data_IF_908045948768
#
_entry.id   IF_908045948768
#
_cell.length_a   1.000
_cell.length_b   1.000
_cell.length_c   1.000
_cell.angle_alpha   90.00
_cell.angle_beta   90.00
_cell.angle_gamma   90.00
#
_symmetry.space_group_name_H-M   'P 1'
#
loop_
_entity.id
_entity.type
_entity.pdbx_description
1 polymer ?
#
# COMPACT_ATOMS: atom_id res chain seq x y z
N UNK A 1 -2.83 -21.28 4.31
CA UNK A 1 -3.41 -22.09 4.49
C UNK A 1 -4.30 -23.44 5.34
N UNK A 2 -5.03 -23.50 5.95
CA UNK A 2 -5.88 -24.07 6.97
C UNK A 2 -5.20 -25.72 6.90
N UNK A 3 -4.34 -26.49 7.70
CA UNK A 3 -4.09 -27.80 7.90
C UNK A 3 -5.38 -28.62 7.58
N UNK A 4 -5.31 -29.37 6.93
CA UNK A 4 -6.40 -30.55 7.24
C UNK A 4 -6.91 -31.03 8.04
N UNK A 5 -6.03 -31.03 9.71
CA UNK A 5 -6.54 -32.07 10.42
C UNK A 5 -6.11 -31.18 11.60
N UNK A 6 -7.26 -31.03 12.59
CA UNK A 6 -7.19 -30.46 13.70
C UNK A 6 -7.20 -30.89 14.91
N UNK A 7 -6.15 -32.05 14.52
CA UNK A 7 -5.91 -32.91 16.17
C UNK A 7 -5.12 -32.20 16.43
N UNK A 8 -4.02 -32.30 17.90
CA UNK A 8 -3.39 -31.61 18.26
C UNK A 8 -2.25 -31.80 18.31
N UNK A 9 -1.72 -33.81 18.77
CA UNK A 9 -0.56 -34.65 18.40
C UNK A 9 -0.36 -34.34 16.73
N UNK A 10 -1.21 -34.35 16.03
CA UNK A 10 -1.15 -34.39 15.18
C UNK A 10 -0.13 -33.33 14.70
N UNK A 11 -0.76 -31.60 14.94
CA UNK A 11 0.19 -30.59 14.27
C UNK A 11 1.03 -30.41 15.64
N UNK A 12 1.36 -31.10 16.20
CA UNK A 12 2.86 -31.31 17.37
C UNK A 12 3.64 -31.89 16.45
N UNK A 13 3.14 -32.94 15.96
CA UNK A 13 4.24 -33.73 15.27
C UNK A 13 4.41 -33.54 13.63
N UNK A 14 3.78 -32.80 13.03
CA UNK A 14 4.13 -31.86 11.88
C UNK A 14 5.23 -30.45 12.09
N UNK A 15 5.32 -30.10 12.95
CA UNK A 15 6.27 -29.33 13.20
C UNK A 15 7.41 -29.91 13.58
N UNK A 16 7.23 -30.69 15.16
CA UNK A 16 8.47 -31.59 15.19
C UNK A 16 9.23 -32.25 14.02
N UNK A 17 8.44 -33.00 12.97
CA UNK A 17 9.17 -33.02 11.74
C UNK A 17 9.98 -32.68 11.07
N UNK A 18 8.93 -31.74 10.78
CA UNK A 18 10.12 -30.27 10.24
C UNK A 18 11.30 -29.68 10.99
N UNK A 19 11.43 -29.34 12.43
CA UNK A 19 12.39 -29.06 12.74
C UNK A 19 13.62 -30.39 12.94
N UNK A 20 12.74 -31.72 13.46
CA UNK A 20 13.89 -32.55 13.50
C UNK A 20 14.62 -33.05 12.06
N UNK A 21 14.20 -32.67 10.64
CA UNK A 21 14.64 -32.67 9.50
C UNK A 21 16.14 -32.09 9.61
N UNK A 22 15.66 -30.18 9.53
CA UNK A 22 16.16 -29.32 9.90
C UNK A 22 17.72 -29.62 11.03
N UNK A 23 17.65 -31.03 11.80
CA UNK A 23 18.66 -31.30 12.97
C UNK A 23 19.69 -32.04 11.93
N UNK A 24 18.84 -32.82 11.25
CA UNK A 24 19.55 -34.19 10.59
C UNK A 24 20.89 -33.40 9.47
N UNK A 25 21.00 -32.22 9.39
CA UNK A 25 21.76 -31.87 8.61
C UNK A 25 22.48 -30.84 9.12
N UNK A 26 21.95 -30.14 10.09
CA UNK A 26 22.62 -28.81 11.08
C UNK A 26 22.61 -28.98 12.69
N UNK A 27 23.35 -29.70 13.02
CA UNK A 27 22.57 -29.39 14.82
C UNK A 27 22.98 -28.33 15.53
N UNK A 28 22.91 -27.54 14.86
CA UNK A 28 22.53 -26.25 15.38
C UNK A 28 21.74 -25.22 14.70
N UNK A 29 20.98 -26.07 14.10
CA UNK A 29 19.76 -25.20 13.62
C UNK A 29 18.37 -24.40 14.21
N UNK A 30 18.24 -23.15 14.28
CA UNK A 30 17.14 -22.27 14.36
C UNK A 30 16.68 -21.98 13.63
N UNK A 31 15.27 -22.83 13.85
CA UNK A 31 14.03 -22.31 12.56
C UNK A 31 13.55 -20.89 13.35
N UNK A 32 13.65 -20.10 11.91
CA UNK A 32 12.80 -18.48 11.43
C UNK A 32 11.44 -18.76 11.37
N UNK A 33 10.45 -18.92 11.96
CA UNK A 33 9.30 -18.91 11.43
C UNK A 33 8.51 -18.11 11.59
N UNK A 34 7.56 -17.35 10.48
CA UNK A 34 6.42 -16.59 9.93
C UNK A 34 4.96 -16.88 10.96
N UNK A 35 4.68 -16.28 11.75
CA UNK A 35 3.72 -16.11 12.57
C UNK A 35 1.98 -15.76 12.37
N UNK A 36 2.08 -15.50 10.79
CA UNK A 36 1.04 -15.00 10.25
C UNK A 36 0.05 -16.14 10.02
N UNK A 37 0.21 -17.35 9.94
CA UNK A 37 -1.00 -18.30 10.31
C UNK A 37 -1.43 -18.17 11.14
N UNK A 38 -1.42 -17.92 12.65
CA UNK A 38 -1.64 -17.55 13.41
C UNK A 38 -3.19 -16.54 13.45
N UNK A 39 -3.21 -15.81 12.46
CA UNK A 39 -3.80 -14.51 12.51
C UNK A 39 -5.56 -15.52 12.36
N UNK A 40 -5.44 -16.71 11.41
CA UNK A 40 -6.86 -17.46 11.20
C UNK A 40 -7.42 -18.18 12.21
N UNK A 41 -8.89 -18.13 12.24
CA UNK A 41 -9.43 -18.33 13.12
C UNK A 41 -9.20 -20.07 13.91
N UNK A 42 -8.56 -20.70 13.00
CA UNK A 42 -8.35 -22.11 13.01
C UNK A 42 -7.49 -22.56 14.14
N UNK A 43 -6.50 -21.35 14.43
CA UNK A 43 -5.56 -21.88 15.22
C UNK A 43 -6.01 -20.91 16.47
N UNK A 44 -6.71 -22.03 17.19
CA UNK A 44 -7.09 -21.29 19.10
C UNK A 44 -6.38 -21.93 19.83
N UNK A 45 -5.31 -21.14 21.19
CA UNK A 45 -4.27 -21.26 21.56
C UNK A 45 -3.96 -22.45 22.07
N UNK A 46 -5.29 -23.41 22.55
CA UNK A 46 -4.37 -25.18 22.46
C UNK A 46 -3.88 -25.62 21.52
N UNK A 47 -4.52 -25.50 19.93
CA UNK A 47 -3.83 -25.62 18.74
C UNK A 47 -2.08 -24.82 18.66
N UNK A 48 -2.01 -23.66 19.02
CA UNK A 48 -0.92 -23.07 18.84
C UNK A 48 0.01 -23.57 19.67
N UNK A 49 -0.31 -23.86 21.28
CA UNK A 49 0.60 -23.93 22.38
C UNK A 49 0.99 -25.81 21.77
N UNK A 50 -0.18 -26.73 21.58
CA UNK A 50 0.41 -27.78 20.69
C UNK A 50 1.17 -27.71 19.58
N UNK A 51 1.03 -26.92 18.65
CA UNK A 51 1.68 -26.78 17.42
C UNK A 51 3.35 -26.97 17.94
N UNK A 52 3.53 -25.33 18.80
CA UNK A 52 4.99 -25.06 19.24
C UNK A 52 5.59 -26.31 20.32
N UNK A 53 4.75 -27.03 20.82
CA UNK A 53 5.50 -28.07 22.22
C UNK A 53 6.65 -28.78 21.74
N UNK A 54 6.64 -29.27 20.48
CA UNK A 54 7.45 -30.52 20.27
C UNK A 54 8.75 -29.62 19.56
N UNK A 55 9.08 -28.12 19.39
CA UNK A 55 10.15 -27.55 19.07
C UNK A 55 10.79 -26.91 20.62
N UNK A 56 12.00 -28.00 20.81
CA UNK A 56 12.78 -27.42 22.03
C UNK A 56 12.41 -25.51 21.85
N UNK A 57 12.66 -24.93 23.28
CA UNK A 57 13.53 -23.76 23.46
C UNK A 57 14.23 -23.34 22.94
N UNK A 58 14.49 -21.99 22.79
CA UNK A 58 16.09 -21.33 21.87
C UNK A 58 16.17 -21.88 20.31
N UNK A 59 15.46 -23.21 20.17
CA UNK A 59 15.25 -23.32 18.55
C UNK A 59 14.76 -22.79 17.76
N UNK A 60 13.61 -22.39 17.85
CA UNK A 60 12.36 -21.58 17.22
C UNK A 60 12.12 -20.05 17.30
N UNK A 61 12.48 -19.35 16.65
CA UNK A 61 12.28 -17.65 16.63
C UNK A 61 11.13 -17.59 15.26
N UNK A 62 10.05 -17.21 16.57
CA UNK A 62 8.59 -16.45 15.30
C UNK A 62 8.98 -15.04 15.35
N UNK A 63 8.59 -15.06 13.69
CA UNK A 63 8.44 -13.81 13.46
C UNK A 63 6.74 -13.53 13.93
N UNK A 64 6.70 -12.31 14.63
CA UNK A 64 5.18 -12.08 14.58
C UNK A 64 4.84 -11.09 13.86
N UNK A 65 4.31 -11.25 12.28
CA UNK A 65 4.26 -10.86 11.34
C UNK A 65 4.10 -9.46 11.03
N UNK A 66 3.33 -9.17 11.61
CA UNK A 66 2.20 -7.89 11.97
C UNK A 66 2.04 -7.19 13.26
N UNK A 67 2.84 -7.04 13.92
CA UNK A 67 2.36 -6.68 15.74
C UNK A 67 2.20 -5.27 15.54
N UNK A 68 2.67 -4.53 14.73
CA UNK A 68 1.80 -2.88 14.96
C UNK A 68 0.15 -2.93 14.37
N UNK A 69 0.04 -4.51 13.89
CA UNK A 69 -1.68 -4.21 13.76
C UNK A 69 -2.55 -5.12 14.47
N UNK A 70 -1.69 -6.27 14.38
CA UNK A 70 -2.69 -7.82 14.98
C UNK A 70 -1.28 -8.79 15.83
N UNK A 71 -0.96 -7.68 16.83
CA UNK A 71 -0.03 -8.64 17.50
C UNK A 71 -0.29 -10.20 18.32
N UNK A 72 0.35 -11.13 17.90
CA UNK A 72 -0.27 -12.35 18.41
C UNK A 72 1.02 -13.02 19.53
N UNK A 73 1.60 -12.33 19.52
CA UNK A 73 2.64 -12.62 21.25
C UNK A 73 1.58 -12.78 22.02
N UNK A 74 1.00 -11.61 22.55
CA UNK A 74 -0.37 -11.39 23.52
C UNK A 74 -1.41 -12.16 23.35
N UNK A 75 -1.97 -12.98 22.44
CA UNK A 75 -2.46 -13.74 22.40
C UNK A 75 -2.03 -15.21 22.68
N UNK A 76 -0.89 -14.80 22.76
CA UNK A 76 -0.47 -16.45 22.26
C UNK A 76 0.57 -16.35 23.75
N UNK A 77 0.45 -16.08 24.40
CA UNK A 77 1.38 -15.82 26.08
C UNK A 77 2.62 -15.77 25.88
N UNK A 78 3.20 -15.04 24.91
CA UNK A 78 4.69 -15.01 24.22
C UNK A 78 5.08 -15.99 23.86
N UNK A 79 4.28 -16.44 22.74
CA UNK A 79 4.97 -18.04 22.27
C UNK A 79 5.06 -19.17 23.09
N UNK A 80 4.18 -18.61 24.43
CA UNK A 80 4.65 -20.18 25.19
C UNK A 80 5.90 -20.78 25.35
N UNK A 81 7.05 -19.65 25.46
CA UNK A 81 8.14 -19.64 26.15
C UNK A 81 9.49 -19.55 24.71
N UNK A 82 8.78 -19.70 23.36
CA UNK A 82 9.81 -19.81 22.07
C UNK A 82 9.32 -18.08 22.03
N UNK A 83 11.32 -18.09 21.32
CA UNK A 83 11.45 -16.36 20.94
C UNK A 83 11.04 -16.26 20.10
N UNK A 84 10.77 -14.56 19.86
CA UNK A 84 9.88 -14.10 19.30
C UNK A 84 10.49 -12.73 18.22
N UNK A 85 10.37 -11.94 17.60
CA UNK A 85 10.68 -10.59 16.83
C UNK A 85 9.61 -9.89 16.51
N UNK A 86 9.15 -9.02 17.11
CA UNK A 86 8.11 -8.17 16.81
C UNK A 86 8.30 -7.26 15.69
N UNK A 87 7.27 -7.76 14.40
CA UNK A 87 7.44 -6.82 13.30
C UNK A 87 6.38 -5.88 12.53
N UNK A 88 6.77 -4.88 12.32
CA UNK A 88 6.22 -4.37 11.69
C UNK A 88 5.80 -4.59 10.01
N UNK A 89 4.74 -5.34 10.05
CA UNK A 89 4.38 -5.49 8.44
C UNK A 89 3.99 -4.43 7.27
N UNK A 90 3.59 -3.49 7.93
CA UNK A 90 2.88 -1.76 7.54
C UNK A 90 2.70 -2.31 5.74
N UNK A 91 3.13 -2.99 4.77
CA UNK A 91 2.91 -2.81 3.51
C UNK A 91 2.22 -4.39 2.77
N UNK A 92 1.51 -4.35 2.24
CA UNK A 92 1.05 -5.57 1.03
C UNK A 92 0.83 -5.31 -0.09
N UNK A 93 1.61 -6.25 -1.73
CA UNK A 93 1.42 -6.20 -2.58
C UNK A 93 2.18 -5.42 -2.82
N UNK A 94 3.50 -4.30 -2.22
CA UNK A 94 4.18 -3.25 -2.69
C UNK A 94 3.07 -1.89 -3.07
N UNK A 95 2.63 -2.12 -1.99
CA UNK A 95 1.37 -0.74 -2.62
C UNK A 95 1.95 0.69 -2.19
N UNK A 96 1.95 1.63 -2.99
CA UNK A 96 2.91 2.46 -2.77
C UNK A 96 1.86 4.04 -2.70
N UNK A 97 0.49 3.94 -1.59
CA UNK A 97 -0.40 4.56 -0.87
C UNK A 97 0.52 5.42 0.08
N UNK A 98 -0.01 6.59 0.46
CA UNK A 98 0.61 6.94 1.69
C UNK A 98 -0.54 6.43 3.09
N UNK A 99 0.13 5.69 4.06
CA UNK A 99 -0.41 5.20 4.98
C UNK A 99 0.66 5.01 6.36
N UNK A 100 0.21 4.64 7.67
CA UNK A 100 1.10 4.22 8.46
C UNK A 100 0.40 4.73 10.15
N UNK A 101 1.31 4.14 10.79
CA UNK A 101 1.00 4.17 12.35
C UNK A 101 2.18 4.59 13.18
N UNK A 102 2.69 5.83 13.33
CA UNK A 102 3.69 6.47 14.01
C UNK A 102 3.37 6.23 15.58
N UNK A 103 2.36 6.00 15.62
CA UNK A 103 1.88 5.62 17.61
C UNK A 103 1.74 4.36 17.53
N UNK A 104 1.51 3.42 16.96
CA UNK A 104 1.51 1.67 17.12
C UNK A 104 2.83 1.64 17.30
N UNK A 105 3.85 2.11 16.26
CA UNK A 105 4.93 2.32 15.78
C UNK A 105 6.33 2.42 17.23
N UNK A 106 5.54 3.58 17.82
CA UNK A 106 6.72 3.64 18.64
C UNK A 106 6.55 2.61 20.25
N UNK A 107 5.15 2.85 20.51
CA UNK A 107 4.62 1.70 21.54
C UNK A 107 4.79 0.54 21.57
N UNK A 108 4.79 -0.34 20.46
CA UNK A 108 4.39 -1.49 20.25
C UNK A 108 5.51 -2.53 20.71
N UNK A 109 6.81 -2.10 20.36
CA UNK A 109 7.99 -2.66 20.60
C UNK A 109 8.57 -2.56 22.11
N UNK A 110 8.02 -1.84 23.35
CA UNK A 110 8.25 -1.67 24.43
C UNK A 110 7.03 -2.46 24.84
N UNK A 111 5.62 -2.21 24.68
CA UNK A 111 4.94 -2.99 25.08
C UNK A 111 4.67 -4.54 25.08
N UNK A 112 5.83 -5.21 23.87
CA UNK A 112 6.15 -6.58 23.84
C UNK A 112 7.04 -7.06 24.86
N UNK A 113 8.43 -6.10 24.65
CA UNK A 113 9.18 -5.98 25.74
C UNK A 113 8.62 -6.28 27.36
N UNK A 114 7.41 -5.38 27.65
CA UNK A 114 7.01 -5.30 28.75
C UNK A 114 6.36 -6.05 29.33
N UNK A 115 5.59 -7.11 28.31
CA UNK A 115 4.63 -8.23 28.93
C UNK A 115 5.62 -9.04 29.77
N UNK A 116 4.90 -9.49 30.99
CA UNK A 116 4.95 -10.57 31.88
C UNK A 116 5.37 -11.63 31.06
N UNK A 117 6.87 -12.41 31.34
CA UNK A 117 7.32 -13.76 30.52
C UNK A 117 7.53 -13.08 28.98
N UNK A 118 7.99 -12.31 28.83
CA UNK A 118 8.05 -12.00 27.65
C UNK A 118 9.58 -12.44 27.06
N UNK A 119 9.68 -12.97 25.45
CA UNK A 119 10.61 -13.58 24.91
C UNK A 119 11.07 -12.99 23.71
N UNK A 120 10.48 -11.60 23.94
CA UNK A 120 10.92 -10.91 22.61
C UNK A 120 12.38 -11.20 22.33
N UNK A 121 13.33 -10.63 21.12
CA UNK A 121 14.30 -10.70 21.26
C UNK A 121 15.05 -9.93 20.16
N UNK A 122 13.94 -9.27 19.31
CA UNK A 122 14.22 -8.14 18.44
C UNK A 122 12.84 -7.72 17.77
N UNK A 123 13.66 -6.49 16.79
CA UNK A 123 12.45 -5.62 16.44
C UNK A 123 12.73 -5.92 14.32
N UNK A 124 12.00 -5.66 13.85
CA UNK A 124 12.19 -6.12 12.78
C UNK A 124 11.08 -5.32 11.74
N UNK A 125 11.08 -5.45 10.29
CA UNK A 125 10.45 -5.22 9.44
C UNK A 125 9.89 -6.07 8.10
N UNK A 126 8.91 -6.36 8.05
CA UNK A 126 8.18 -7.41 7.21
C UNK A 126 7.40 -7.51 5.70
N UNK A 127 7.64 -5.84 5.20
CA UNK A 127 6.85 -5.34 4.47
C UNK A 127 6.25 -6.48 3.06
N UNK A 128 5.72 -6.54 2.03
CA UNK A 128 6.07 -7.15 1.36
C UNK A 128 6.44 -6.58 0.28
N UNK A 129 6.70 -5.48 0.31
CA UNK A 129 7.13 -4.43 -0.74
C UNK A 129 7.97 -2.92 -0.18
N UNK A 130 9.25 -2.56 -1.07
CA UNK A 130 9.91 -1.75 0.43
C UNK A 130 9.87 -0.25 -0.49
N UNK A 131 9.62 0.07 -1.65
CA UNK A 131 9.70 1.50 -2.27
C UNK A 131 8.65 2.19 -1.98
N UNK A 132 8.45 2.42 -0.45
CA UNK A 132 7.51 3.62 -0.23
C UNK A 132 6.93 3.97 0.99
N UNK A 133 6.31 4.51 1.54
CA UNK A 133 6.46 5.87 2.76
C UNK A 133 8.13 5.22 3.97
N UNK A 134 8.67 5.34 3.05
CA UNK A 134 10.02 5.45 3.85
C UNK A 134 10.58 6.01 5.30
N UNK A 135 9.81 7.21 5.79
CA UNK A 135 9.65 7.52 7.09
C UNK A 135 9.23 6.60 7.81
N UNK A 136 8.40 5.66 7.69
CA UNK A 136 7.91 4.70 8.88
C UNK A 136 9.03 3.62 8.67
N UNK A 137 9.77 3.34 7.86
CA UNK A 137 10.84 1.89 7.72
C UNK A 137 12.34 3.11 8.54
N UNK A 138 12.29 3.90 8.56
CA UNK A 138 13.51 4.16 9.42
C UNK A 138 13.12 4.81 10.85
N UNK A 139 11.22 5.34 10.93
CA UNK A 139 10.99 4.92 12.26
C UNK A 139 10.87 3.35 12.89
N UNK A 140 10.56 2.72 12.34
CA UNK A 140 10.52 1.00 12.71
C UNK A 140 12.00 0.75 13.54
N UNK A 141 12.95 0.69 12.85
CA UNK A 141 14.26 0.71 12.42
C UNK A 141 14.66 1.40 13.88
N UNK A 142 14.69 2.41 14.19
CA UNK A 142 14.75 2.77 15.32
C UNK A 142 14.08 2.99 16.99
N UNK A 143 13.45 2.07 16.88
CA UNK A 143 12.77 1.55 17.76
C UNK A 143 13.52 0.71 18.56
N UNK A 144 14.65 -0.18 17.97
CA UNK A 144 15.20 -1.12 18.91
C UNK A 144 16.50 -0.27 19.41
N UNK A 145 16.64 1.16 19.49
CA UNK A 145 17.50 1.85 20.76
C UNK A 145 16.82 2.70 21.35
N UNK A 146 15.56 2.84 21.14
CA UNK A 146 15.12 4.30 21.71
C UNK A 146 13.43 3.66 22.70
N UNK A 147 13.06 4.46 23.49
CA UNK A 147 11.97 4.64 24.33
C UNK A 147 10.87 5.22 23.65
N UNK A 148 9.56 4.94 23.73
CA UNK A 148 8.37 5.44 23.45
C UNK A 148 8.44 6.89 23.24
N UNK A 149 7.79 7.06 22.43
CA UNK A 149 8.16 8.84 21.63
C UNK A 149 6.84 9.29 22.62
N UNK A 150 6.34 10.33 23.34
CA UNK A 150 5.19 11.29 23.18
C UNK A 150 4.62 12.47 22.37
N UNK A 151 3.17 12.54 22.30
CA UNK A 151 3.29 13.52 21.05
C UNK A 151 4.09 14.83 20.61
N UNK A 152 5.00 15.09 21.74
CA UNK A 152 5.87 16.48 21.77
C UNK A 152 7.53 15.85 20.96
N UNK A 153 8.30 14.56 21.88
CA UNK A 153 8.78 14.10 21.00
C UNK A 153 8.68 13.44 20.00
N UNK A 154 7.71 13.17 19.02
CA UNK A 154 7.64 12.46 17.51
C UNK A 154 7.27 13.76 16.95
N UNK A 155 7.19 14.93 17.64
CA UNK A 155 6.86 16.12 16.85
C UNK A 155 8.33 16.81 16.83
N UNK A 156 8.65 16.56 17.77
CA UNK A 156 10.25 16.96 17.32
C UNK A 156 11.03 15.97 16.52
N UNK A 157 11.00 14.74 16.41
CA UNK A 157 11.36 14.01 15.50
C UNK A 157 11.08 13.60 14.16
N UNK A 158 9.73 13.97 13.81
CA UNK A 158 9.55 14.23 12.41
C UNK A 158 10.15 15.40 12.01
N UNK A 159 10.78 16.70 12.43
CA UNK A 159 11.32 17.71 12.32
C UNK A 159 13.20 17.44 12.00
N UNK A 160 13.69 16.50 12.65
CA UNK A 160 14.70 15.73 12.58
C UNK A 160 15.06 15.07 11.46
N UNK A 161 13.75 14.33 11.12
CA UNK A 161 14.06 13.38 10.32
C UNK A 161 13.60 14.01 8.68
N UNK A 162 13.06 15.44 8.76
CA UNK A 162 12.99 16.21 7.16
C UNK A 162 14.72 16.89 6.99
N UNK A 163 14.90 17.80 7.96
CA UNK A 163 16.32 18.16 8.53
C UNK A 163 17.90 17.40 7.76
N UNK A 164 17.09 15.71 8.07
CA UNK A 164 18.50 15.20 7.68
C UNK A 164 18.07 14.39 5.90
N UNK A 165 17.05 14.80 5.90
CA UNK A 165 16.50 13.80 4.35
C UNK A 165 16.77 14.94 3.41
N UNK A 166 16.14 16.26 3.42
CA UNK A 166 16.15 17.12 2.72
C UNK A 166 17.83 17.68 2.62
N UNK A 167 18.76 17.11 3.68
CA UNK A 167 19.93 17.74 3.57
C UNK A 167 20.29 19.65 2.87
N UNK A 168 19.73 20.53 2.79
CA UNK A 168 20.03 21.44 1.94
C UNK A 168 21.22 22.33 2.29
N UNK A 169 21.79 22.86 1.78
CA UNK A 169 23.02 23.79 1.75
C UNK A 169 22.73 24.87 2.80
N UNK A 170 21.11 25.34 2.23
CA UNK A 170 20.78 25.99 3.09
C UNK A 170 19.65 25.90 4.34
N UNK A 171 18.99 26.99 4.92
CA UNK A 171 17.84 26.33 6.13
C UNK A 171 16.68 25.80 5.29
N UNK A 172 16.65 24.44 5.66
CA UNK A 172 15.38 24.09 5.83
C UNK A 172 13.89 24.85 5.82
N UNK A 173 13.55 25.56 4.67
CA UNK A 173 11.76 26.06 5.18
C UNK A 173 10.86 25.41 6.09
N UNK A 174 10.71 26.67 7.23
CA UNK A 174 9.63 26.02 8.17
C UNK A 174 8.10 25.44 7.52
N UNK A 175 7.84 25.79 6.33
CA UNK A 175 6.97 24.93 5.55
C UNK A 175 7.16 24.03 5.60
N UNK A 176 8.57 22.76 4.95
CA UNK A 176 8.82 22.13 4.44
C UNK A 176 8.37 21.01 5.82
N UNK A 177 9.72 21.45 7.51
CA UNK A 177 9.39 20.67 8.53
C UNK A 177 7.56 20.86 9.08
N UNK A 178 6.82 21.96 9.01
CA UNK A 178 5.43 21.88 9.00
C UNK A 178 5.35 20.69 8.41
N UNK A 179 4.56 20.74 7.23
CA UNK A 179 4.22 20.03 6.72
C UNK A 179 4.54 18.42 6.63
N UNK A 180 5.40 17.82 7.40
CA UNK A 180 5.86 16.61 7.74
C UNK A 180 5.04 16.45 9.11
N UNK A 181 5.34 17.77 10.21
CA UNK A 181 4.19 17.71 11.53
C UNK A 181 2.85 17.14 11.19
N UNK A 182 2.17 17.50 10.08
CA UNK A 182 0.51 17.43 9.64
C UNK A 182 0.43 16.31 9.16
N UNK A 183 1.65 15.85 7.52
CA UNK A 183 1.27 14.37 7.36
C UNK A 183 1.21 13.41 8.49
N UNK A 184 2.31 13.58 10.14
CA UNK A 184 2.46 12.54 10.43
C UNK A 184 1.64 12.89 12.02
N UNK A 185 0.76 14.02 11.65
CA UNK A 185 -0.29 13.72 12.62
C UNK A 185 -1.95 13.74 11.93
N UNK A 186 -1.96 12.80 10.66
CA UNK A 186 -3.02 12.98 9.81
C UNK A 186 -2.74 11.22 9.31
N UNK A 187 -2.28 11.07 8.12
CA UNK A 187 -2.38 10.29 7.25
C UNK A 187 -0.93 9.21 7.75
N UNK A 188 0.04 9.51 9.13
CA UNK A 188 0.65 8.69 9.32
C UNK A 188 0.27 8.57 11.12
N UNK A 189 -0.55 9.15 11.37
CA UNK A 189 -1.26 8.77 12.63
C UNK A 189 -1.68 7.19 12.96
N UNK A 190 -3.05 6.42 12.45
CA UNK A 190 -3.81 5.28 12.85
C UNK A 190 -3.38 4.67 11.31
N UNK A 191 -2.82 3.23 11.23
CA UNK A 191 -3.23 2.55 10.31
C UNK A 191 -4.42 2.03 9.85
N UNK A 192 -4.74 2.27 8.71
CA UNK A 192 -6.55 1.95 8.67
C UNK A 192 -6.53 0.71 8.55
N UNK A 193 -5.45 -0.36 8.08
CA UNK A 193 -5.57 -1.53 7.93
C UNK A 193 -6.27 -1.75 6.52
N UNK A 194 -5.60 -1.88 5.62
CA UNK A 194 -5.90 -2.38 4.24
C UNK A 194 -6.28 -0.83 3.37
N UNK A 195 -5.61 -0.05 3.40
CA UNK A 195 -5.26 1.08 2.72
C UNK A 195 -4.96 0.87 1.07
N UNK A 196 -6.27 1.24 0.39
CA UNK A 196 -6.30 1.12 -0.96
C UNK A 196 -6.69 2.21 -1.37
N UNK A 197 -6.64 1.83 -2.85
CA UNK A 197 -7.13 3.78 -3.77
C UNK A 197 -7.56 2.72 -4.71
N UNK A 198 -8.92 4.04 -4.96
CA UNK A 198 -10.65 3.30 -5.65
C UNK A 198 -10.01 3.67 -7.36
N UNK A 199 -9.17 4.81 -7.75
CA UNK A 199 -8.17 4.87 -9.13
C UNK A 199 -7.78 3.53 -9.34
N UNK A 200 -7.14 2.57 -8.81
CA UNK A 200 -6.01 1.74 -9.00
C UNK A 200 -6.95 0.35 -9.24
N UNK A 201 -8.24 0.46 -8.75
CA UNK A 201 -8.87 -0.90 -9.04
C UNK A 201 -9.82 -0.69 -9.88
N UNK A 202 -10.67 -2.31 -10.22
CA UNK A 202 -11.39 -2.39 -11.33
C UNK A 202 -12.71 -1.24 -10.70
N UNK A 203 -13.54 -0.38 -11.75
CA UNK A 203 -14.06 0.20 -11.70
C UNK A 203 -15.85 -0.29 -11.27
N UNK A 204 -16.24 -0.36 -10.16
CA UNK A 204 -17.90 -0.28 -10.69
C UNK A 204 -18.58 0.43 -9.68
N UNK A 205 -20.00 0.39 -9.77
CA UNK A 205 -20.71 1.16 -9.20
C UNK A 205 -20.84 1.50 -7.62
N UNK A 206 -20.83 0.36 -7.09
CA UNK A 206 -20.92 0.19 -5.46
C UNK A 206 -19.01 -0.12 -4.62
N UNK A 207 -18.25 1.01 -5.55
CA UNK A 207 -17.00 1.14 -4.96
C UNK A 207 -17.57 2.24 -3.88
N UNK A 208 -16.16 2.00 -3.22
CA UNK A 208 -16.07 3.15 -1.93
C UNK A 208 -14.70 3.24 -1.48
N UNK A 209 -14.01 4.51 -1.33
CA UNK A 209 -12.59 3.88 -0.43
C UNK A 209 -12.80 4.54 0.74
N UNK A 210 -12.64 4.27 2.00
CA UNK A 210 -12.51 4.38 3.07
C UNK A 210 -11.38 5.76 3.74
N UNK A 211 -11.72 7.02 4.48
CA UNK A 211 -10.90 7.68 4.34
C UNK A 211 -10.79 7.81 5.69
N UNK A 212 -9.59 7.86 6.11
CA UNK A 212 -9.35 7.65 7.69
C UNK A 212 -8.55 8.77 8.39
N UNK A 213 -8.28 9.42 7.30
CA UNK A 213 -7.23 10.92 8.21
C UNK A 213 -7.90 12.50 7.71
N UNK A 214 -8.40 13.45 7.83
CA UNK A 214 -9.02 14.70 7.40
C UNK A 214 -8.15 14.91 6.27
N UNK A 215 -8.58 14.83 4.92
CA UNK A 215 -8.09 15.10 4.24
C UNK A 215 -7.92 16.25 3.62
N UNK A 216 -8.22 17.85 4.48
CA UNK A 216 -7.66 18.87 4.69
C UNK A 216 -6.20 19.12 5.30
N UNK A 217 -6.13 17.97 6.43
CA UNK A 217 -4.51 18.58 6.66
C UNK A 217 -3.71 17.71 5.25
N UNK A 218 -4.07 16.56 4.73
CA UNK A 218 -3.42 16.35 3.48
C UNK A 218 -2.95 17.53 2.42
N UNK A 219 -3.98 17.81 1.85
CA UNK A 219 -4.04 19.41 0.83
C UNK A 219 -3.35 20.49 1.64
N UNK A 220 -3.27 20.77 3.37
CA UNK A 220 -2.32 21.74 3.41
C UNK A 220 -1.29 21.24 3.45
N UNK A 221 -0.71 20.06 3.75
CA UNK A 221 0.57 19.52 3.96
C UNK A 221 1.03 19.91 2.59
N UNK A 222 0.16 19.59 1.62
CA UNK A 222 0.58 19.60 -0.13
C UNK A 222 1.10 20.93 0.10
N UNK A 223 0.37 21.61 -0.06
CA UNK A 223 0.44 23.82 0.02
C UNK A 223 1.44 23.92 0.76
N UNK A 224 1.65 23.55 1.79
CA UNK A 224 3.36 23.72 1.93
C UNK A 224 4.69 23.13 1.30
N UNK A 225 4.31 21.96 1.24
CA UNK A 225 5.85 21.17 0.35
C UNK A 225 5.35 21.86 -1.27
N UNK A 226 4.58 22.52 -1.75
CA UNK A 226 4.55 23.39 -2.40
C UNK A 226 4.89 24.22 -2.80
N UNK A 227 4.65 25.21 -1.52
CA UNK A 227 5.32 26.80 -0.97
C UNK A 227 7.02 26.23 -0.73
N UNK A 228 7.71 25.22 -0.10
CA UNK A 228 8.57 25.43 0.42
C UNK A 228 9.44 24.50 -1.10
N UNK A 229 9.43 24.02 -1.78
CA UNK A 229 10.02 24.14 -3.23
C UNK A 229 10.20 25.39 -3.86
N UNK A 230 9.75 26.09 -3.45
CA UNK A 230 10.54 27.76 -4.06
C UNK A 230 12.48 27.74 -3.67
N UNK A 231 12.83 26.81 -2.56
CA UNK A 231 13.88 27.11 -2.15
C UNK A 231 14.66 25.20 -1.94
N UNK A 232 13.75 24.36 -1.97
CA UNK A 232 14.04 23.09 -1.85
C UNK A 232 14.41 22.42 -3.37
N UNK A 233 15.56 21.89 -4.02
CA UNK A 233 15.61 21.12 -4.94
C UNK A 233 16.11 19.50 -4.64
N UNK A 234 16.37 18.79 -3.49
CA UNK A 234 17.01 17.88 -3.23
C UNK A 234 16.30 16.92 -3.95
N UNK A 235 16.69 15.50 -4.05
CA UNK A 235 16.09 14.40 -4.83
C UNK A 235 15.13 13.83 -3.81
N UNK A 236 15.23 13.94 -2.73
CA UNK A 236 14.00 13.05 -1.77
C UNK A 236 13.36 14.15 -1.71
N UNK A 237 13.68 15.69 -1.99
CA UNK A 237 12.18 16.56 -1.64
C UNK A 237 11.37 15.83 -2.81
N UNK A 238 12.20 16.24 -4.42
CA UNK A 238 11.60 15.46 -5.22
C UNK A 238 10.56 14.49 -5.45
N UNK A 239 11.25 13.38 -4.60
CA UNK A 239 10.48 12.49 -4.24
C UNK A 239 9.06 12.69 -3.77
N UNK A 240 9.19 13.16 -2.47
CA UNK A 240 8.40 13.47 -1.09
C UNK A 240 7.36 14.83 -1.71
N UNK A 241 7.46 15.63 -2.78
CA UNK A 241 6.64 15.98 -3.30
C UNK A 241 5.90 15.77 -4.57
N UNK A 242 6.52 14.43 -5.12
CA UNK A 242 5.63 13.71 -5.78
C UNK A 242 5.09 12.89 -5.01
N UNK A 243 5.22 11.81 -4.65
CA UNK A 243 4.53 10.60 -3.74
C UNK A 243 3.21 11.49 -2.93
N UNK A 244 3.53 13.39 -2.02
CA UNK A 244 2.22 13.89 -2.03
C UNK A 244 1.43 13.89 -2.53
N UNK A 245 1.94 14.87 -4.02
CA UNK A 245 0.81 15.09 -4.76
C UNK A 245 0.39 14.24 -5.53
N UNK A 246 0.61 12.90 -5.61
CA UNK A 246 -0.10 11.53 -6.28
C UNK A 246 -1.13 11.46 -5.54
N UNK A 247 -0.88 11.58 -4.13
CA UNK A 247 -1.86 10.88 -3.01
C UNK A 247 -2.92 12.08 -3.26
N UNK A 248 -2.63 13.46 -3.08
CA UNK A 248 -3.67 14.76 -3.31
C UNK A 248 -4.87 14.33 -4.89
N UNK A 249 -3.89 14.42 -5.38
CA UNK A 249 -5.10 13.21 -6.80
C UNK A 249 -5.66 12.20 -7.34
N UNK A 250 -4.89 11.05 -6.75
CA UNK A 250 -5.58 9.71 -5.91
C UNK A 250 -7.17 10.70 -4.89
N UNK A 251 -7.26 10.94 -3.75
CA UNK A 251 -8.32 11.64 -3.25
C UNK A 251 -9.38 12.55 -3.71
N UNK A 252 -8.76 13.41 -4.68
CA UNK A 252 -9.12 14.04 -5.44
C UNK A 252 -10.26 13.51 -6.67
N UNK A 253 -9.81 12.26 -7.36
CA UNK A 253 -10.62 11.50 -8.38
C UNK A 253 -11.32 10.60 -7.36
N UNK A 254 -11.26 10.38 -6.15
CA UNK A 254 -12.40 9.59 -5.52
C UNK A 254 -13.59 10.31 -5.05
N UNK A 255 -13.73 12.00 -4.82
CA UNK A 255 -14.38 12.90 -4.65
C UNK A 255 -14.94 13.29 -6.52
N UNK A 256 -14.33 12.79 -6.80
CA UNK A 256 -15.43 13.24 -8.25
C UNK A 256 -16.12 12.11 -8.91
N UNK A 257 -15.47 11.01 -8.36
CA UNK A 257 -15.90 9.90 -8.68
C UNK A 257 -17.40 9.70 -7.92
N UNK A 258 -17.02 9.75 -6.47
CA UNK A 258 -18.59 10.29 -5.71
C UNK A 258 -19.09 11.42 -6.58
N UNK A 259 -18.89 11.90 -7.18
CA UNK A 259 -19.77 13.08 -8.07
C UNK A 259 -20.56 12.46 -9.26
N UNK A 260 -20.28 11.74 -9.88
CA UNK A 260 -20.12 10.44 -10.82
C UNK A 260 -21.52 9.75 -10.59
N UNK A 261 -21.09 9.03 -9.75
CA UNK A 261 -22.16 8.13 -9.59
C UNK A 261 -23.81 8.50 -8.71
N UNK A 262 -23.32 9.93 -8.36
CA UNK A 262 -24.17 10.65 -7.91
C UNK A 262 -25.28 11.44 -9.01
N UNK A 263 -24.31 11.47 -10.30
CA UNK A 263 -25.30 12.13 -11.31
C UNK A 263 -25.81 11.39 -11.77
N UNK A 264 -25.20 9.46 -11.92
CA UNK A 264 -25.53 8.37 -12.88
C UNK A 264 -27.11 8.16 -11.93
N UNK A 265 -26.63 7.93 -10.81
CA UNK A 265 -28.25 8.06 -9.85
C UNK A 265 -29.09 8.45 -9.90
N UNK A 266 -29.21 10.05 -9.96
CA UNK A 266 -30.56 11.22 -10.62
C UNK A 266 -30.33 11.25 -12.22
N UNK A 267 -30.11 9.95 -12.69
CA UNK A 267 -30.13 9.60 -14.56
C UNK A 267 -29.64 11.05 -14.95
N UNK A 268 -28.41 12.00 -14.46
CA UNK A 268 -28.13 13.00 -15.02
C UNK A 268 -27.23 12.67 -15.80
N UNK A 269 -27.64 12.30 -17.25
CA UNK A 269 -26.52 12.15 -18.51
C UNK A 269 -25.44 13.03 -18.95
N UNK A 270 -25.38 14.82 -18.45
CA UNK A 270 -24.82 15.76 -18.65
C UNK A 270 -23.98 15.78 -17.77
N UNK A 271 -24.05 15.71 -16.42
CA UNK A 271 -23.59 15.10 -14.87
C UNK A 271 -22.74 14.42 -15.43
N UNK A 272 -22.95 13.31 -15.71
CA UNK A 272 -21.89 11.63 -15.55
C UNK A 272 -20.77 12.35 -17.29
N UNK A 273 -21.30 12.76 -17.72
CA UNK A 273 -20.47 13.37 -19.07
C UNK A 273 -19.16 14.20 -18.64
N UNK A 274 -20.23 15.38 -17.79
CA UNK A 274 -19.03 16.12 -17.25
C UNK A 274 -17.98 15.66 -16.19
N UNK A 275 -18.62 14.92 -15.23
CA UNK A 275 -17.57 14.13 -14.09
C UNK A 275 -16.61 13.70 -15.15
N UNK A 276 -16.85 12.15 -15.88
CA UNK A 276 -16.64 10.90 -16.41
C UNK A 276 -14.61 12.11 -17.20
N UNK A 277 -15.24 13.51 -17.49
CA UNK A 277 -13.98 14.45 -18.26
C UNK A 277 -13.11 14.67 -17.01
N UNK A 278 -13.35 15.00 -16.12
CA UNK A 278 -12.87 15.39 -14.75
C UNK A 278 -12.42 14.64 -14.46
N UNK A 279 -12.58 12.80 -14.59
CA UNK A 279 -11.75 12.11 -13.97
C UNK A 279 -10.80 11.55 -14.70
N UNK A 280 -10.72 11.95 -16.48
CA UNK A 280 -9.94 11.26 -17.44
C UNK A 280 -8.99 12.57 -17.26
N UNK A 281 -9.11 13.92 -17.22
CA UNK A 281 -8.36 14.54 -16.72
C UNK A 281 -7.12 14.84 -15.40
N UNK A 282 -8.00 13.81 -14.40
CA UNK A 282 -7.12 13.61 -13.05
C UNK A 282 -6.35 12.07 -13.45
N UNK A 283 -6.95 11.42 -14.01
CA UNK A 283 -5.76 10.47 -14.63
C UNK A 283 -4.32 10.79 -15.90
N UNK A 284 -4.52 11.73 -16.54
CA UNK A 284 -3.73 12.19 -17.10
C UNK A 284 -2.92 12.88 -16.84
N UNK A 285 -3.32 14.14 -15.27
CA UNK A 285 -2.47 14.99 -14.81
C UNK A 285 -1.72 13.82 -13.61
N UNK A 286 -2.00 12.54 -13.15
CA UNK A 286 -1.37 11.53 -12.28
C UNK A 286 -0.48 10.90 -13.53
N UNK A 287 -0.78 10.43 -14.49
CA UNK A 287 0.56 10.03 -15.31
C UNK A 287 1.51 11.16 -15.80
N UNK A 288 1.09 12.48 -15.45
CA UNK A 288 2.09 13.57 -15.71
C UNK A 288 3.33 13.67 -14.58
N UNK A 289 3.03 13.76 -13.28
CA UNK A 289 3.31 14.04 -12.28
C UNK A 289 4.08 12.68 -12.07
N UNK A 290 3.55 11.30 -11.84
CA UNK A 290 4.25 9.84 -11.69
C UNK A 290 5.60 9.94 -13.23
N UNK A 291 4.93 10.85 -14.20
CA UNK A 291 6.26 10.28 -15.30
C UNK A 291 7.90 11.20 -14.97
N UNK A 292 7.45 12.49 -13.89
CA UNK A 292 8.99 13.32 -13.68
C UNK A 292 9.60 13.11 -12.92
N UNK A 293 9.42 11.37 -11.89
CA UNK A 293 10.82 10.82 -10.97
C UNK A 293 10.91 9.16 -11.48
N UNK A 294 11.90 9.01 -11.49
CA UNK A 294 12.41 8.08 -12.08
C UNK A 294 11.92 6.39 -10.94
N UNK A 295 12.01 6.86 -9.79
CA UNK A 295 10.84 6.15 -8.77
C UNK A 295 9.89 5.68 -8.65
N UNK A 296 8.63 6.23 -10.06
CA UNK A 296 7.35 6.27 -10.50
C UNK A 296 7.48 5.70 -11.42
N UNK A 297 8.08 5.09 -12.29
CA UNK A 297 8.16 4.13 -14.07
C UNK A 297 7.94 3.29 -13.89
N UNK A 298 7.28 2.60 -14.45
CA UNK A 298 6.81 0.94 -14.99
C UNK A 298 7.97 0.65 -15.73
N UNK A 299 8.73 1.36 -16.72
CA UNK A 299 9.50 1.10 -17.30
C UNK A 299 11.31 0.49 -16.36
N UNK A 300 11.11 1.17 -15.02
CA UNK A 300 12.31 0.42 -14.58
C UNK A 300 11.99 -0.93 -13.85
N UNK A 301 10.86 -0.95 -13.17
CA UNK A 301 10.90 -2.39 -13.15
C UNK A 301 10.80 -3.74 -14.38
N UNK A 302 9.98 -3.11 -15.29
CA UNK A 302 10.21 -3.90 -16.47
C UNK A 302 11.60 -4.06 -16.78
N UNK A 303 12.42 -2.86 -16.78
CA UNK A 303 13.78 -3.30 -17.44
C UNK A 303 14.65 -3.59 -16.47
N UNK A 304 14.41 -3.76 -15.17
CA UNK A 304 15.28 -4.88 -14.52
C UNK A 304 14.83 -6.20 -14.33
N UNK A 305 13.63 -6.37 -14.68
CA UNK A 305 13.03 -7.96 -15.24
C UNK A 305 13.66 -8.40 -16.26
N UNK A 306 13.70 -7.84 -17.25
CA UNK A 306 14.79 -7.86 -18.96
C UNK A 306 16.21 -8.06 -18.16
N UNK A 307 16.60 -7.82 -17.35
CA UNK A 307 18.09 -8.21 -17.42
C UNK A 307 18.42 -9.69 -16.73
N UNK A 308 17.65 -10.52 -16.71
CA UNK A 308 17.60 -11.84 -16.20
C UNK A 308 17.57 -12.80 -17.39
N UNK A 309 17.32 -12.04 -18.79
CA UNK A 309 16.37 -12.67 -20.38
C UNK A 309 18.29 -12.84 -20.95
N UNK A 310 18.16 -14.20 -21.41
CA UNK A 310 19.30 -14.26 -22.30
C UNK A 310 19.21 -14.80 -24.10
N UNK A 311 17.82 -14.63 -24.04
CA UNK A 311 16.96 -14.64 -25.38
C UNK A 311 15.70 -14.06 -25.55
N UNK A 312 14.94 -13.79 -26.64
CA UNK A 312 13.93 -13.54 -27.05
C UNK A 312 12.93 -14.30 -26.07
N UNK A 313 12.97 -15.61 -26.64
CA UNK A 313 11.93 -16.22 -25.50
C UNK A 313 11.80 -15.96 -23.69
N UNK A 314 12.94 -15.47 -23.24
CA UNK A 314 13.08 -15.32 -22.32
C UNK A 314 12.50 -13.42 -21.93
N UNK A 315 12.88 -12.96 -22.92
CA UNK A 315 12.29 -11.34 -22.50
C UNK A 315 10.80 -11.44 -22.68
N UNK A 316 9.98 -12.25 -23.60
CA UNK A 316 9.04 -12.01 -23.45
C UNK A 316 8.22 -12.84 -21.80
N UNK A 317 8.52 -13.98 -21.71
CA UNK A 317 8.28 -14.57 -20.35
C UNK A 317 8.91 -13.40 -19.49
N UNK A 318 9.49 -12.85 -19.13
CA UNK A 318 9.92 -11.91 -17.74
C UNK A 318 9.25 -10.31 -18.37
N UNK A 319 9.22 -9.74 -19.46
CA UNK A 319 8.17 -8.69 -19.35
C UNK A 319 6.66 -9.28 -18.95
N UNK A 320 6.10 -10.35 -19.73
CA UNK A 320 4.81 -11.08 -18.68
C UNK A 320 4.73 -11.02 -17.60
N UNK A 321 5.84 -11.59 -16.87
CA UNK A 321 5.78 -11.95 -15.61
C UNK A 321 5.67 -10.47 -14.49
N UNK A 322 6.53 -9.94 -15.25
CA UNK A 322 6.74 -8.45 -14.16
C UNK A 322 4.95 -7.57 -14.66
N UNK A 323 4.59 -7.50 -15.91
CA UNK A 323 3.32 -6.97 -15.94
C UNK A 323 2.26 -7.43 -15.12
N UNK A 324 2.47 -8.91 -15.05
CA UNK A 324 1.24 -9.90 -14.41
C UNK A 324 1.11 -9.32 -12.76
N UNK A 325 2.61 -9.53 -12.30
CA UNK A 325 2.27 -9.73 -10.93
C UNK A 325 1.80 -8.04 -10.23
N UNK A 326 1.90 -7.16 -10.78
CA UNK A 326 1.99 -5.66 -10.51
C UNK A 326 0.16 -5.42 -10.95
N UNK A 327 -0.81 -6.43 -11.54
CA UNK A 327 -1.53 -6.20 -12.53
C UNK A 327 -2.73 -6.93 -12.05
N UNK A 328 -3.10 -8.52 -12.90
CA UNK A 328 -3.85 -8.95 -12.93
C UNK A 328 -3.45 -10.36 -11.87
N UNK A 329 -2.25 -10.21 -11.45
CA UNK A 329 -1.43 -10.79 -10.12
C UNK A 329 -1.08 -12.36 -10.84
N UNK A 330 -2.45 -13.04 -11.98
CA UNK A 330 -2.57 -14.04 -11.78
C UNK A 330 -3.20 -14.69 -13.18
N UNK A 331 -3.28 -15.63 -13.84
CA UNK A 331 -4.00 -16.08 -14.64
C UNK A 331 -5.37 -16.86 -14.47
N UNK A 332 -5.00 -17.29 -12.89
CA UNK A 332 -6.26 -17.54 -12.63
C UNK A 332 -7.53 -17.09 -11.62
N UNK A 333 -8.39 -16.50 -12.28
CA UNK A 333 -9.20 -15.47 -12.25
C UNK A 333 -9.81 -15.91 -11.02
N UNK A 334 -10.02 -17.26 -10.31
CA UNK A 334 -11.25 -17.36 -9.29
C UNK A 334 -10.04 -16.94 -7.93
N UNK A 335 -8.49 -16.90 -8.03
CA UNK A 335 -8.32 -16.71 -6.96
C UNK A 335 -8.02 -14.35 -6.25
N UNK A 336 -9.32 -14.20 -7.42
CA UNK A 336 -9.50 -12.72 -6.74
C UNK A 336 -8.16 -12.04 -6.22
N UNK A 337 -7.19 -12.06 -6.98
CA UNK A 337 -5.81 -10.91 -6.44
C UNK A 337 -5.85 -9.79 -7.48
N UNK A 338 -6.91 -10.03 -8.37
CA UNK A 338 -6.89 -8.43 -8.76
C UNK A 338 -6.34 -7.16 -8.38
N UNK A 339 -5.43 -6.48 -8.61
CA UNK A 339 -4.97 -5.09 -8.41
C UNK A 339 -4.10 -5.39 -7.21
N UNK A 340 -3.80 -6.12 -6.55
CA UNK A 340 -3.14 -6.91 -4.98
C UNK A 340 -2.19 -6.02 -5.16
N UNK A 341 -0.57 -6.20 -5.78
CA UNK A 341 0.31 -5.73 -6.10
C UNK A 341 0.01 -4.52 -7.18
N UNK A 342 -0.82 -3.56 -7.08
CA UNK A 342 -0.92 -2.11 -7.41
C UNK A 342 0.10 -1.34 -7.94
N UNK A 343 0.23 -0.36 -8.53
CA UNK A 343 1.27 0.53 -8.14
C UNK A 343 1.06 1.85 -8.85
N UNK A 344 0.98 3.23 -8.64
CA UNK A 344 1.28 4.35 -8.92
C UNK A 344 2.20 4.71 -9.47
N UNK A 345 2.34 3.93 -11.02
CA UNK A 345 3.64 4.31 -11.95
C UNK A 345 3.32 4.45 -13.49
N UNK A 346 4.03 5.51 -13.59
CA UNK A 346 4.00 6.06 -15.33
C UNK A 346 3.79 4.95 -15.80
N UNK A 347 3.17 4.84 -17.06
CA UNK A 347 2.80 3.88 -18.14
C UNK A 347 1.67 3.06 -17.66
N UNK A 348 1.89 2.35 -16.71
CA UNK A 348 0.69 2.11 -15.34
C UNK A 348 -0.45 2.53 -15.88
N UNK A 349 -0.66 3.72 -15.03
CA UNK A 349 -1.93 5.17 -15.51
C UNK A 349 -2.58 4.95 -16.86
N UNK A 350 -1.66 5.73 -17.78
CA UNK A 350 -2.22 5.57 -18.96
C UNK A 350 -2.53 4.40 -19.70
N UNK A 351 -1.96 3.04 -19.52
CA UNK A 351 -2.36 1.78 -20.26
C UNK A 351 -2.87 0.64 -19.54
N UNK A 352 -2.64 0.70 -18.23
CA UNK A 352 -3.83 -0.17 -17.73
C UNK A 352 -5.11 0.72 -17.08
N UNK A 353 -4.67 1.20 -16.07
CA UNK A 353 -5.70 1.94 -15.13
C UNK A 353 -6.66 2.95 -15.97
N UNK A 354 -6.39 3.75 -16.95
CA UNK A 354 -6.96 4.64 -17.61
C UNK A 354 -8.18 4.20 -18.50
N UNK A 355 -7.35 3.09 -19.23
CA UNK A 355 -8.70 2.48 -20.08
C UNK A 355 -9.55 1.83 -18.96
N UNK A 356 -9.43 1.25 -18.33
CA UNK A 356 -10.51 0.75 -17.49
C UNK A 356 -11.25 1.59 -17.11
N UNK A 357 -11.19 2.67 -16.38
CA UNK A 357 -11.91 4.20 -16.25
C UNK A 357 -12.85 4.38 -17.53
N UNK A 358 -11.99 4.38 -18.64
CA UNK A 358 -12.92 4.58 -20.08
C UNK A 358 -13.72 3.76 -20.74
N UNK A 359 -13.71 2.62 -20.35
CA UNK A 359 -14.29 1.48 -20.51
C UNK A 359 -15.91 1.39 -19.48
N UNK A 360 -15.68 1.79 -18.18
CA UNK A 360 -16.83 1.92 -17.44
C UNK A 360 -17.82 3.44 -17.78
N UNK A 361 -16.90 4.60 -17.93
CA UNK A 361 -17.75 5.70 -18.59
C UNK A 361 -18.29 5.79 -19.86
N UNK A 362 -18.01 5.00 -20.60
CA UNK A 362 -18.52 4.51 -21.79
C UNK A 362 -19.93 3.36 -21.41
N UNK A 363 -19.99 2.81 -20.36
CA UNK A 363 -20.75 1.92 -19.87
C UNK A 363 -21.68 2.82 -19.13
N UNK A 364 -21.35 3.64 -18.45
CA UNK A 364 -22.08 3.98 -17.23
C UNK A 364 -23.38 5.37 -18.42
N UNK A 365 -22.89 5.77 -19.39
CA UNK A 365 -23.62 6.72 -20.83
C UNK A 365 -24.75 5.66 -21.70
N UNK A 366 -23.77 4.73 -22.31
CA UNK A 366 -24.79 3.82 -22.85
C UNK A 366 -25.81 3.27 -21.70
N UNK A 367 -25.42 3.02 -20.70
CA UNK A 367 -26.86 2.71 -19.71
C UNK A 367 -27.89 3.82 -19.53
N UNK A 368 -27.12 4.68 -19.38
CA UNK A 368 -28.53 6.13 -19.55
C UNK A 368 -28.92 6.77 -21.23
N UNK A 369 -28.12 6.42 -21.82
CA UNK A 369 -29.24 6.79 -23.31
C UNK A 369 -29.79 5.41 -23.39
N UNK A 370 -29.49 4.24 -23.33
CA UNK A 370 -30.54 3.05 -23.73
C UNK A 370 -31.46 2.99 -22.91
N UNK A 371 -31.23 3.12 -21.71
CA UNK A 371 -32.29 3.14 -20.59
C UNK A 371 -32.41 1.52 -19.71
N UNK A 372 -31.28 0.90 -20.07
CA UNK A 372 -30.78 -0.38 -19.42
C UNK A 372 -30.10 -0.78 -18.29
N UNK A 373 -30.19 -1.42 -17.22
CA UNK A 373 -29.53 -1.52 -16.54
C UNK A 373 -27.88 -2.38 -16.64
N UNK A 374 -26.85 -2.14 -16.15
CA UNK A 374 -25.65 -2.15 -15.94
C UNK A 374 -25.33 -3.69 -15.88
N UNK A 375 -25.03 -4.24 -16.82
CA UNK A 375 -24.85 -5.53 -16.36
C UNK A 375 -22.83 -5.69 -16.43
N UNK A 376 -23.00 -6.79 -14.82
CA UNK A 376 -21.60 -6.56 -14.33
C UNK A 376 -20.73 -7.72 -15.31
N UNK A 377 -21.61 -8.58 -15.74
CA UNK A 377 -20.54 -9.85 -16.29
C UNK A 377 -19.87 -9.29 -17.86
N UNK A 378 -21.27 -8.45 -18.52
CA UNK A 378 -20.66 -7.21 -19.60
C UNK A 378 -19.34 -6.41 -18.84
N UNK A 379 -19.83 -5.39 -17.76
CA UNK A 379 -18.40 -4.69 -17.83
C UNK A 379 -17.32 -5.38 -17.14
N UNK A 380 -17.15 -6.68 -16.64
CA UNK A 380 -16.01 -7.39 -16.25
C UNK A 380 -14.98 -7.93 -17.38
N UNK A 381 -16.21 -7.94 -18.35
CA UNK A 381 -15.90 -9.18 -19.71
C UNK A 381 -15.02 -7.96 -20.75
N UNK A 382 -15.47 -6.83 -20.76
CA UNK A 382 -15.25 -5.60 -21.60
C UNK A 382 -13.79 -5.14 -20.50
N UNK A 383 -13.69 -4.66 -19.59
CA UNK A 383 -12.76 -4.32 -18.45
C UNK A 383 -11.25 -5.53 -19.04
N UNK A 384 -11.73 -6.56 -19.03
CA UNK A 384 -10.62 -7.67 -19.28
C UNK A 384 -10.19 -7.34 -20.58
N UNK A 385 -11.14 -7.54 -21.65
CA UNK A 385 -10.59 -7.86 -23.43
C UNK A 385 -9.70 -6.56 -23.77
N UNK A 386 -10.42 -4.86 -23.51
CA UNK A 386 -10.62 -3.62 -23.93
C UNK A 386 -9.26 -3.21 -23.23
N UNK A 387 -9.02 -3.43 -21.57
CA UNK A 387 -7.71 -2.85 -20.98
C UNK A 387 -6.75 -3.91 -20.12
N UNK A 388 -6.97 -4.77 -19.57
CA UNK A 388 -6.19 -5.90 -18.78
C UNK A 388 -5.87 -6.37 -19.83
N UNK A 389 -6.31 -7.12 -20.42
CA UNK A 389 -5.60 -8.70 -21.67
C UNK A 389 -4.44 -7.59 -22.61
N UNK A 390 -4.81 -6.36 -23.00
CA UNK A 390 -3.88 -5.43 -24.12
C UNK A 390 -2.86 -5.34 -23.25
N UNK A 391 -2.92 -5.07 -22.11
CA UNK A 391 -1.66 -4.45 -21.07
C UNK A 391 -0.83 -5.76 -21.05
N UNK A 392 -1.20 -6.99 -20.31
CA UNK A 392 -0.08 -7.67 -19.60
C UNK A 392 0.43 -8.94 -20.54
N UNK A 393 -0.46 -9.04 -21.87
CA UNK A 393 -0.49 -10.19 -22.74
C UNK A 393 0.13 -9.91 -24.23
N UNK A 394 -0.73 -8.20 -24.86
CA UNK A 394 -0.36 -7.96 -26.12
C UNK A 394 0.51 -6.81 -26.25
N UNK A 395 0.77 -6.55 -24.99
CA UNK A 395 1.25 -5.02 -25.16
C UNK A 395 3.15 -5.36 -25.52
N UNK A 396 3.86 -4.81 -26.57
CA UNK A 396 5.01 -5.23 -26.61
C UNK A 396 5.70 -3.43 -26.47
N UNK A 397 5.14 -2.31 -26.21
CA UNK A 397 5.45 -1.04 -25.81
C UNK A 397 6.80 -1.05 -25.10
N UNK A 398 7.44 -0.15 -24.98
CA UNK A 398 8.79 0.13 -24.47
C UNK A 398 7.97 1.35 -23.61
N UNK A 399 8.36 0.89 -22.28
CA UNK A 399 8.41 1.50 -21.25
C UNK A 399 8.85 2.83 -20.94
N UNK A 400 9.65 3.96 -20.72
CA UNK A 400 10.50 4.60 -20.59
C UNK A 400 11.10 4.57 -19.31
N UNK A 401 12.53 4.41 -19.31
CA UNK A 401 13.26 4.34 -17.96
C UNK A 401 13.96 5.49 -17.70
N UNK A 402 13.74 7.04 -18.56
CA UNK A 402 13.99 8.25 -17.68
C UNK A 402 12.80 8.82 -17.76
N UNK A 403 13.17 10.13 -16.57
CA UNK A 403 11.97 10.82 -16.09
C UNK A 403 11.42 11.87 -17.81
N UNK A 404 10.53 12.44 -17.48
CA UNK A 404 9.66 13.22 -18.26
C UNK A 404 9.13 14.49 -17.56
N UNK A 405 9.90 15.45 -18.33
CA UNK A 405 9.06 16.66 -17.14
C UNK A 405 10.41 17.48 -15.83
N UNK A 406 9.71 18.45 -15.40
CA UNK A 406 10.61 18.64 -13.83
C UNK A 406 9.22 18.88 -13.16
N UNK A 407 9.71 17.62 -12.01
CA UNK A 407 8.64 17.36 -10.55
C UNK A 407 8.33 18.81 -9.74
N UNK A 408 8.75 19.73 -10.06
CA UNK A 408 8.61 20.90 -8.58
C UNK A 408 7.85 21.85 -10.13
N UNK A 409 7.87 21.94 -11.56
CA UNK A 409 7.00 22.78 -11.77
C UNK A 409 5.64 22.25 -12.23
N UNK A 410 5.95 20.89 -12.21
CA UNK A 410 4.40 20.00 -12.69
C UNK A 410 3.27 20.20 -10.94
N UNK A 411 4.33 19.91 -9.74
CA UNK A 411 3.42 20.06 -8.87
C UNK A 411 3.16 21.09 -8.67
N UNK A 412 3.58 22.33 -8.70
CA UNK A 412 3.16 23.77 -8.59
C UNK A 412 1.76 24.06 -9.36
N UNK A 413 2.05 23.36 -10.93
CA UNK A 413 1.35 23.46 -12.02
C UNK A 413 -0.10 22.99 -11.69
N UNK A 414 0.16 21.74 -10.83
CA UNK A 414 -1.45 20.86 -10.61
C UNK A 414 -1.91 21.80 -9.27
N UNK A 415 -1.05 21.88 -8.59
CA UNK A 415 -1.31 22.84 -7.39
C UNK A 415 -2.33 23.76 -7.57
N UNK A 416 -1.63 24.89 -8.77
CA UNK A 416 -2.60 26.01 -9.06
C UNK A 416 -3.92 25.46 -9.76
N UNK A 417 -3.96 24.58 -10.73
CA UNK A 417 -5.63 23.82 -10.96
C UNK A 417 -6.38 23.15 -9.95
N UNK A 418 -6.04 22.56 -8.77
CA UNK A 418 -6.49 22.13 -7.93
C UNK A 418 -6.77 23.00 -6.56
N UNK A 419 -6.23 23.44 -6.20
CA UNK A 419 -6.24 23.98 -4.82
C UNK A 419 -7.88 24.63 -4.70
N UNK A 420 -8.41 25.45 -6.07
CA UNK A 420 -9.82 26.12 -5.17
C UNK A 420 -10.71 25.25 -5.40
N UNK A 421 -10.68 23.76 -6.23
CA UNK A 421 -11.68 22.90 -6.25
C UNK A 421 -11.39 21.87 -4.56
N UNK A 422 -10.43 22.05 -3.97
CA UNK A 422 -10.21 21.56 -2.80
C UNK A 422 -10.36 22.54 -1.51
N UNK A 423 -10.46 23.71 -1.68
CA UNK A 423 -10.78 24.78 -0.55
C UNK A 423 -12.61 24.58 -0.54
N UNK A 424 -12.54 23.92 -1.33
CA UNK A 424 -14.26 24.42 -0.78
C UNK A 424 -14.86 22.74 -0.65
N UNK A 425 -14.52 22.09 0.13
CA UNK A 425 -14.41 20.68 0.59
C UNK A 425 -15.94 20.37 1.69
N UNK A 426 -16.81 19.66 1.29
CA UNK A 426 -17.09 19.11 2.26
C UNK A 426 -17.57 17.91 2.36
N UNK A 427 -16.54 17.12 3.03
CA UNK A 427 -16.33 15.89 3.63
C UNK A 427 -17.29 15.47 3.51
N UNK A 428 -17.19 13.71 2.45
CA UNK A 428 -18.23 12.91 2.74
C UNK A 428 -18.30 12.07 4.53
N UNK A 429 -19.32 12.22 4.73
CA UNK A 429 -19.42 11.67 6.62
C UNK A 429 -18.46 10.56 6.59
N UNK A 430 -17.61 10.04 7.59
CA UNK A 430 -17.01 9.12 7.75
C UNK A 430 -18.23 8.08 8.47
N UNK A 431 -17.66 6.91 7.37
CA UNK A 431 -18.73 5.29 7.89
C UNK A 431 -17.48 4.83 9.06
N UNK A 432 -17.84 5.66 10.26
CA UNK A 432 -17.48 5.13 11.51
C UNK A 432 -17.75 3.35 11.35
N UNK A 433 -17.11 2.41 11.57
CA UNK A 433 -17.33 0.90 11.31
C UNK A 433 -17.44 0.03 10.21
N UNK A 434 -16.06 0.01 9.99
CA UNK A 434 -15.72 -1.58 9.15
C UNK A 434 -14.84 -2.13 9.36
N UNK A 435 -14.77 -2.95 10.64
CA UNK A 435 -13.35 -3.53 11.35
C UNK A 435 -13.60 -4.59 9.87
N UNK A 436 -12.90 -4.42 8.53
CA UNK A 436 -12.48 -5.32 7.25
C UNK A 436 -12.26 -6.44 8.45
N UNK A 437 -12.77 -7.48 8.13
CA UNK A 437 -12.12 -9.03 8.48
C UNK A 437 -11.13 -9.26 7.55
N UNK A 438 -10.29 -9.38 7.82
CA UNK A 438 -8.92 -9.72 6.71
C UNK A 438 -9.24 -10.98 5.69
N UNK A 439 -10.31 -11.33 5.72
CA UNK A 439 -10.80 -12.55 4.81
C UNK A 439 -10.90 -12.22 3.74
N UNK A 440 -10.51 -11.36 3.05
CA UNK A 440 -11.06 -10.82 1.44
C UNK A 440 -9.87 -10.86 0.83
N UNK A 441 -8.50 -11.00 1.16
CA UNK A 441 -7.29 -11.00 0.66
C UNK A 441 -6.89 -12.51 0.11
N UNK A 442 -7.17 -13.29 0.58
CA UNK A 442 -6.57 -14.44 0.45
C UNK A 442 -7.96 -15.95 0.84
N UNK A 443 -8.89 -16.03 0.00
CA UNK A 443 -9.31 -17.13 -0.34
C UNK A 443 -9.92 -17.67 -1.30
#
# INVERSE_FOLDING_TARGET
MTPPVSDLNYLADVNAGIFQTMKTVDPKAVWVMQAWLFLEDFWTPDRVESYLSKVPQGNLILLDLFSEAAPQYSRFQSFYGHFYIWNMLHDFGGNNYLFGSLVNVTNGPQAARDYSGSYMIGVGITMEGINQNEIMYEFALEQSWRAPLNDSELSEWLVNFVLRRYASKDAIPASALYAWQVLGNSVYQENPHGAHSLMLHRPALDKSQAIHFDLKSLFFAWELLVDASNELDSDLFRYDLVDITKEVLQYKFVMDYTQLIDAFNRSDLYGVSTQAAILVDILADMEIILASDRRFLLGNWISDALQFAINEEEIHFYNFNAKLQVSIWGTNYTLGLFDYASKFWSGMIQDYYAPRWYVFFDVLLKSLVEGHPIDNRVLNKRLFLEAELPFFMLDTKYYPTTTQGDSIMIARELFKKYRLSLSNIKMPRSSSKQQLPYKHYFN
#
